data_IF_020221483411
#
_entry.id   IF_020221483411
#
_cell.length_a   1.000
_cell.length_b   1.000
_cell.length_c   1.000
_cell.angle_alpha   90.00
_cell.angle_beta   90.00
_cell.angle_gamma   90.00
#
_symmetry.space_group_name_H-M   'P 1'
#
loop_
_entity.id
_entity.type
_entity.pdbx_description
1 polymer ?
#
# COMPACT_ATOMS: atom_id res chain seq x y z
N UNK A 1 4.07 46.25 -29.92
CA UNK A 1 5.34 46.29 -28.85
C UNK A 1 5.67 47.45 -28.30
N UNK A 2 5.27 47.42 -27.20
CA UNK A 2 5.55 48.92 -26.45
C UNK A 2 6.23 47.93 -24.97
N UNK A 3 7.05 47.43 -24.84
CA UNK A 3 7.52 47.13 -23.28
C UNK A 3 7.90 48.83 -22.99
N UNK A 4 7.12 49.05 -21.84
CA UNK A 4 8.27 50.03 -21.14
C UNK A 4 8.77 49.49 -19.42
N UNK A 5 9.84 49.20 -19.70
CA UNK A 5 10.62 49.36 -18.91
C UNK A 5 10.80 50.12 -17.77
N UNK A 6 9.93 50.47 -16.98
CA UNK A 6 10.02 51.25 -15.89
C UNK A 6 11.14 50.76 -14.75
N UNK A 7 12.90 51.23 -14.60
CA UNK A 7 13.19 50.53 -13.87
C UNK A 7 13.38 51.94 -12.87
N UNK A 8 12.21 51.51 -11.83
CA UNK A 8 12.25 51.41 -10.45
C UNK A 8 13.67 51.35 -9.85
N UNK A 9 14.77 52.07 -9.69
CA UNK A 9 16.10 51.53 -9.15
C UNK A 9 15.62 52.48 -7.59
N UNK A 10 14.67 51.38 -6.72
CA UNK A 10 15.23 51.97 -5.21
C UNK A 10 16.46 51.28 -4.37
N UNK A 11 17.54 51.82 -4.58
CA UNK A 11 18.60 51.32 -3.79
C UNK A 11 18.53 51.73 -2.74
N UNK A 12 18.28 50.58 -1.91
CA UNK A 12 18.41 50.82 0.19
C UNK A 12 19.72 50.46 0.08
N UNK A 13 19.95 50.69 1.33
CA UNK A 13 20.81 50.94 1.84
C UNK A 13 22.36 49.63 1.70
N UNK A 14 21.35 48.37 1.82
CA UNK A 14 21.96 47.20 1.94
C UNK A 14 22.43 46.67 0.60
N UNK A 15 22.35 47.71 -0.55
CA UNK A 15 22.98 46.91 -1.93
C UNK A 15 21.75 46.05 -2.68
N UNK A 16 20.55 46.06 -1.97
CA UNK A 16 19.58 45.22 -3.00
C UNK A 16 18.71 46.37 -4.05
N UNK A 17 18.74 45.90 -5.42
CA UNK A 17 18.44 46.39 -6.83
C UNK A 17 16.86 45.56 -6.65
N UNK A 18 15.78 46.08 -6.71
CA UNK A 18 14.54 45.66 -7.51
C UNK A 18 14.57 45.83 -8.65
N UNK A 19 13.62 44.68 -9.82
CA UNK A 19 13.41 45.00 -10.56
C UNK A 19 12.15 44.59 -11.09
N UNK A 20 11.27 44.87 -12.05
CA UNK A 20 10.37 44.29 -12.46
C UNK A 20 9.76 44.92 -13.85
N UNK A 21 9.07 43.77 -14.32
CA UNK A 21 8.70 43.67 -15.67
C UNK A 21 7.18 43.15 -16.31
N UNK A 22 6.56 44.12 -16.86
CA UNK A 22 5.08 43.49 -17.23
C UNK A 22 5.32 42.43 -18.72
N UNK A 23 4.74 41.59 -18.53
CA UNK A 23 4.79 40.85 -19.59
C UNK A 23 2.91 40.19 -19.61
N UNK A 24 2.78 40.16 -21.11
CA UNK A 24 1.17 39.42 -21.41
C UNK A 24 0.62 38.59 -20.87
N UNK A 25 1.54 37.90 -19.62
CA UNK A 25 1.42 36.42 -18.81
C UNK A 25 1.48 36.85 -16.87
N UNK A 26 2.19 37.78 -16.91
CA UNK A 26 2.62 38.19 -15.51
C UNK A 26 3.23 39.10 -15.24
N UNK A 27 3.44 39.32 -13.99
CA UNK A 27 4.23 40.34 -13.28
C UNK A 27 5.49 39.73 -12.69
N UNK A 28 6.88 40.22 -13.73
CA UNK A 28 8.11 39.44 -13.19
C UNK A 28 8.50 40.60 -12.04
N UNK A 29 8.68 39.93 -11.00
CA UNK A 29 9.51 40.70 -10.04
C UNK A 29 10.63 40.11 -9.36
N UNK A 30 12.22 40.73 -9.62
CA UNK A 30 13.04 39.70 -9.19
C UNK A 30 13.62 41.11 -8.40
N UNK A 31 14.83 40.51 -7.64
CA UNK A 31 16.05 41.30 -6.60
C UNK A 31 17.19 40.65 -7.10
N UNK A 32 18.18 41.60 -7.09
CA UNK A 32 19.43 41.50 -7.28
C UNK A 32 20.04 41.76 -5.82
N UNK A 33 21.12 40.60 -5.05
CA UNK A 33 22.04 41.40 -4.12
C UNK A 33 23.28 40.43 -4.39
N UNK A 34 24.38 41.28 -4.24
CA UNK A 34 25.75 41.06 -4.15
C UNK A 34 26.00 40.54 -5.75
N UNK A 35 24.98 40.43 -6.60
CA UNK A 35 25.77 40.20 -7.45
C UNK A 35 24.52 38.73 -8.05
N UNK A 36 23.95 38.31 -7.04
CA UNK A 36 22.99 37.12 -7.86
C UNK A 36 21.57 37.58 -8.00
N UNK A 37 21.26 37.23 -9.01
CA UNK A 37 19.84 37.63 -9.43
C UNK A 37 18.60 36.53 -8.70
N UNK A 38 18.15 36.88 -8.72
CA UNK A 38 16.67 36.60 -7.70
C UNK A 38 15.59 36.79 -8.21
N UNK A 39 15.18 35.81 -9.39
CA UNK A 39 13.75 35.78 -10.37
C UNK A 39 12.53 35.28 -9.06
N UNK A 40 11.55 35.98 -8.80
CA UNK A 40 10.18 35.46 -7.91
C UNK A 40 9.01 35.52 -9.12
N UNK A 41 9.47 34.92 -10.31
CA UNK A 41 8.51 34.48 -11.18
C UNK A 41 7.95 33.27 -10.98
N UNK A 42 6.38 33.17 -10.51
CA UNK A 42 5.58 32.09 -10.17
C UNK A 42 5.34 31.56 -11.70
N UNK A 43 5.44 30.13 -12.17
CA UNK A 43 5.24 29.40 -13.40
C UNK A 43 3.43 29.59 -13.43
N UNK A 44 3.17 30.30 -14.93
CA UNK A 44 2.49 30.65 -15.02
C UNK A 44 1.53 28.99 -15.37
N UNK A 45 1.68 28.39 -15.61
CA UNK A 45 1.49 26.90 -15.47
C UNK A 45 1.28 26.27 -14.19
N UNK A 46 2.18 26.25 -13.35
CA UNK A 46 2.15 25.46 -11.93
C UNK A 46 0.53 26.99 -11.39
N UNK A 47 0.53 28.39 -11.31
CA UNK A 47 -0.34 28.76 -10.97
C UNK A 47 -2.10 28.42 -11.67
N UNK A 48 -1.90 28.03 -12.77
CA UNK A 48 -2.74 27.88 -13.57
C UNK A 48 -3.42 26.35 -13.01
N UNK A 49 -2.61 25.37 -12.92
CA UNK A 49 -2.84 23.92 -11.80
C UNK A 49 -3.66 24.26 -10.27
N UNK A 50 -2.43 24.82 -9.43
CA UNK A 50 -3.23 25.52 -8.39
C UNK A 50 -4.25 25.63 -8.07
N UNK A 51 -4.74 26.82 -8.96
CA UNK A 51 -5.92 27.26 -9.42
C UNK A 51 -7.26 26.26 -9.83
N UNK A 52 -6.84 25.73 -10.18
CA UNK A 52 -7.80 24.41 -10.88
C UNK A 52 -7.86 23.14 -9.19
N UNK A 53 -6.73 22.87 -8.92
CA UNK A 53 -7.12 22.29 -7.11
C UNK A 53 -7.97 23.04 -6.67
N UNK A 54 -7.50 24.21 -6.53
CA UNK A 54 -8.95 25.21 -5.37
C UNK A 54 -9.78 24.87 -5.82
N UNK A 55 -10.12 25.18 -7.08
CA UNK A 55 -11.89 24.93 -7.49
C UNK A 55 -12.49 23.74 -7.46
N UNK A 56 -11.61 22.79 -7.86
CA UNK A 56 -11.95 21.41 -7.29
C UNK A 56 -11.92 21.02 -6.19
N UNK A 57 -11.36 21.69 -5.03
CA UNK A 57 -11.54 21.31 -3.24
C UNK A 57 -12.91 22.12 -3.08
N UNK A 58 -12.90 23.43 -3.47
CA UNK A 58 -14.06 24.41 -3.11
C UNK A 58 -15.06 23.47 -3.53
N UNK A 59 -15.47 22.86 -4.94
CA UNK A 59 -16.80 22.53 -5.20
C UNK A 59 -16.66 21.08 -4.85
N UNK A 60 -15.81 20.27 -4.13
CA UNK A 60 -15.71 18.92 -3.54
C UNK A 60 -16.84 19.60 -2.07
N UNK A 61 -16.09 20.76 -1.27
CA UNK A 61 -16.66 21.22 -0.41
C UNK A 61 -17.94 21.58 -0.62
N UNK A 62 -18.36 22.17 -1.55
CA UNK A 62 -19.92 22.66 -2.03
C UNK A 62 -20.68 21.30 -2.06
N UNK A 63 -20.22 19.93 -2.84
CA UNK A 63 -21.26 19.05 -2.80
C UNK A 63 -21.42 18.00 -1.49
N UNK A 64 -20.41 18.36 -0.56
CA UNK A 64 -20.64 17.87 1.06
C UNK A 64 -21.59 18.55 1.58
N UNK A 65 -21.61 20.14 1.59
CA UNK A 65 -21.97 20.72 2.14
C UNK A 65 -24.43 20.31 1.47
N UNK A 66 -23.90 20.39 -0.01
CA UNK A 66 -25.44 19.94 -0.77
C UNK A 66 -25.90 19.11 -0.11
N UNK A 67 -25.07 17.99 0.64
CA UNK A 67 -25.87 16.81 1.10
C UNK A 67 -26.36 16.81 2.50
N UNK A 68 -26.30 17.49 3.56
CA UNK A 68 -26.76 18.24 4.17
C UNK A 68 -28.56 18.63 4.22
N UNK A 69 -28.72 19.31 3.04
CA UNK A 69 -29.90 19.66 2.90
C UNK A 69 -30.75 19.29 2.01
N UNK A 70 -30.08 17.94 0.77
CA UNK A 70 -30.84 17.05 0.14
C UNK A 70 -30.26 15.91 -0.71
N UNK A 71 -30.47 15.35 -1.19
CA UNK A 71 -29.83 14.67 -2.37
C UNK A 71 -29.15 15.05 -2.91
N UNK A 72 -27.57 15.04 -2.92
CA UNK A 72 -26.49 15.95 -3.83
C UNK A 72 -26.39 15.91 -5.75
N UNK A 73 -26.85 16.80 -6.52
CA UNK A 73 -26.92 16.25 -7.61
C UNK A 73 -25.19 15.62 -7.93
N UNK A 74 -24.20 15.66 -7.27
CA UNK A 74 -22.67 15.31 -8.13
C UNK A 74 -22.36 14.57 -6.51
N UNK A 75 -21.52 14.03 -5.99
CA UNK A 75 -20.59 13.37 -4.63
C UNK A 75 -19.11 13.90 -4.87
N UNK A 76 -18.68 13.95 -3.55
CA UNK A 76 -17.37 14.85 -3.40
C UNK A 76 -16.47 13.73 -4.14
N UNK A 77 -16.99 12.69 -4.66
CA UNK A 77 -15.94 12.28 -5.50
C UNK A 77 -16.15 12.31 -6.93
N UNK A 78 -16.33 13.40 -7.64
CA UNK A 78 -16.88 14.34 -8.55
C UNK A 78 -17.72 13.16 -9.11
N UNK A 79 -18.22 11.77 -9.13
CA UNK A 79 -18.71 11.30 -9.47
C UNK A 79 -20.74 11.99 -9.40
N UNK A 80 -21.45 10.72 -10.71
CA UNK A 80 -23.02 11.23 -10.80
C UNK A 80 -23.82 10.63 -9.29
N UNK A 81 -24.06 11.36 -8.61
CA UNK A 81 -25.46 10.13 -7.69
C UNK A 81 -25.83 9.33 -8.39
N UNK A 82 -26.33 7.80 -7.87
CA UNK A 82 -27.15 7.17 -8.63
C UNK A 82 -28.38 7.23 -7.74
N UNK A 83 -29.88 8.16 -8.27
CA UNK A 83 -30.71 8.04 -7.56
C UNK A 83 -31.77 7.16 -7.22
N UNK A 84 -31.04 5.52 -7.05
CA UNK A 84 -31.68 4.66 -6.04
C UNK A 84 -32.03 5.02 -4.80
N UNK A 85 -33.03 5.35 -4.97
CA UNK A 85 -34.11 5.21 -3.43
C UNK A 85 -34.17 4.16 -3.36
N UNK A 86 -33.61 3.69 -2.33
CA UNK A 86 -33.13 2.19 -2.05
C UNK A 86 -34.87 1.74 -1.23
N UNK A 87 -35.81 1.53 -2.25
CA UNK A 87 -37.14 0.84 -2.11
C UNK A 87 -37.08 -0.57 -1.37
N UNK A 88 -37.66 0.02 0.09
CA UNK A 88 -37.99 -1.11 1.19
C UNK A 88 -36.94 -2.07 2.11
N UNK A 89 -35.70 -1.42 2.31
CA UNK A 89 -35.28 -2.50 3.63
C UNK A 89 -35.11 -0.89 5.00
N UNK A 90 -35.96 -1.45 5.76
CA UNK A 90 -36.33 -1.50 7.69
C UNK A 90 -35.38 -0.87 7.87
N UNK A 91 -34.58 -0.58 7.72
CA UNK A 91 -32.76 0.54 8.33
C UNK A 91 -33.30 1.63 8.37
N UNK A 92 -33.99 2.67 8.64
CA UNK A 92 -33.66 3.86 9.54
C UNK A 92 -35.69 4.69 9.17
N UNK A 93 -36.08 4.65 9.72
CA UNK A 93 -37.50 5.15 9.60
C UNK A 93 -37.31 6.73 10.23
N UNK A 94 -36.28 6.87 10.44
CA UNK A 94 -36.31 8.26 10.85
C UNK A 94 -36.27 9.41 10.00
N UNK A 95 -37.19 10.40 9.78
CA UNK A 95 -37.63 11.63 9.22
C UNK A 95 -36.37 12.36 8.68
N UNK A 96 -35.73 12.29 7.32
CA UNK A 96 -34.57 13.16 7.14
C UNK A 96 -33.33 12.22 6.42
N UNK A 97 -33.17 10.78 6.83
CA UNK A 97 -32.22 10.45 6.00
C UNK A 97 -32.74 9.78 5.15
N UNK A 98 -31.83 10.56 3.47
CA UNK A 98 -32.24 10.21 2.36
C UNK A 98 -31.15 9.40 1.96
N UNK A 99 -30.88 7.82 1.48
CA UNK A 99 -30.06 7.17 1.07
C UNK A 99 -29.36 7.26 -0.26
N UNK A 100 -28.60 7.63 -0.41
CA UNK A 100 -28.02 8.01 -1.92
C UNK A 100 -26.23 7.39 -1.96
N UNK A 101 -25.98 6.92 -3.50
CA UNK A 101 -24.67 5.81 -3.66
C UNK A 101 -23.92 7.02 -4.96
N UNK A 102 -22.69 6.96 -5.10
CA UNK A 102 -22.06 7.30 -5.80
C UNK A 102 -21.63 6.24 -6.78
N UNK A 103 -21.55 6.52 -8.35
CA UNK A 103 -21.51 5.51 -9.13
C UNK A 103 -19.74 5.03 -8.94
N UNK A 104 -19.37 5.58 -8.66
CA UNK A 104 -17.92 5.68 -8.47
C UNK A 104 -17.57 4.47 -7.43
N UNK A 105 -18.51 4.62 -6.40
CA UNK A 105 -18.43 4.35 -4.86
C UNK A 105 -18.65 2.91 -5.16
N UNK A 106 -19.99 2.56 -5.70
CA UNK A 106 -20.25 1.38 -6.34
C UNK A 106 -19.50 0.61 -6.93
N UNK A 107 -18.55 0.77 -7.75
CA UNK A 107 -18.05 -0.04 -8.60
C UNK A 107 -16.33 -0.29 -8.22
N UNK A 108 -16.07 1.03 -7.12
CA UNK A 108 -14.95 0.36 -6.19
C UNK A 108 -15.27 -0.40 -5.36
N UNK A 109 -16.87 -0.49 -4.81
CA UNK A 109 -16.90 -1.06 -3.68
C UNK A 109 -17.00 -2.93 -4.33
N UNK A 110 -17.51 -2.92 -5.40
CA UNK A 110 -17.69 -3.84 -5.88
C UNK A 110 -16.20 -4.72 -6.60
N UNK A 111 -15.04 -3.65 -6.68
CA UNK A 111 -13.54 -3.96 -7.09
C UNK A 111 -12.86 -4.43 -5.46
N UNK A 112 -13.39 -4.25 -4.55
CA UNK A 112 -12.85 -4.16 -3.01
C UNK A 112 -13.26 -5.80 -2.69
N UNK A 113 -14.78 -5.70 -3.24
CA UNK A 113 -15.60 -7.07 -2.75
C UNK A 113 -14.84 -8.43 -3.61
N UNK A 114 -14.45 -8.56 -4.71
CA UNK A 114 -13.63 -8.87 -5.59
C UNK A 114 -12.58 -9.64 -5.16
N UNK A 115 -11.75 -8.46 -4.53
CA UNK A 115 -10.41 -8.78 -4.04
C UNK A 115 -10.31 -9.00 -2.30
N UNK A 116 -11.74 -9.30 -1.77
CA UNK A 116 -11.73 -9.84 0.04
C UNK A 116 -12.22 -11.30 -0.64
N UNK A 117 -12.95 -11.60 -1.57
CA UNK A 117 -13.01 -13.18 -1.81
C UNK A 117 -12.04 -13.86 -2.65
N UNK A 118 -11.03 -13.09 -2.80
CA UNK A 118 -10.36 -13.83 -3.83
C UNK A 118 -8.97 -14.30 -2.87
N UNK A 119 -8.83 -12.66 -1.54
CA UNK A 119 -7.99 -13.03 -0.32
C UNK A 119 -8.48 -14.55 0.91
N UNK A 120 -9.88 -14.58 1.16
CA UNK A 120 -10.55 -15.45 1.87
C UNK A 120 -10.00 -16.80 1.09
N UNK A 121 -10.03 -16.77 -0.46
CA UNK A 121 -9.85 -18.20 -0.54
C UNK A 121 -8.29 -18.56 -0.36
N UNK A 122 -7.04 -17.26 -0.84
CA UNK A 122 -6.16 -17.35 -0.51
C UNK A 122 -5.76 -17.86 1.22
N UNK A 123 -6.01 -17.46 2.16
CA UNK A 123 -6.51 -18.02 3.41
C UNK A 123 -6.72 -19.16 3.33
N UNK A 124 -7.76 -19.56 3.24
CA UNK A 124 -8.25 -21.15 2.98
C UNK A 124 -6.99 -22.22 2.71
N UNK A 125 -6.76 -21.45 1.40
CA UNK A 125 -5.54 -22.76 1.27
C UNK A 125 -4.51 -22.74 2.23
N UNK A 126 -3.93 -21.94 2.84
CA UNK A 126 -2.24 -21.25 3.45
C UNK A 126 -2.43 -22.14 4.72
N UNK A 127 -4.17 -22.08 5.18
CA UNK A 127 -4.39 -22.55 6.72
C UNK A 127 -4.45 -23.88 6.48
N UNK A 128 -5.07 -24.52 5.17
CA UNK A 128 -4.94 -26.01 5.11
C UNK A 128 -3.39 -26.31 5.21
N UNK A 129 -2.54 -26.15 4.38
CA UNK A 129 -1.19 -26.41 4.33
C UNK A 129 -0.66 -25.65 5.65
N UNK A 130 -0.84 -25.45 6.36
CA UNK A 130 -0.33 -25.10 7.95
C UNK A 130 -1.18 -26.35 8.76
N UNK A 131 -1.62 -26.80 8.63
CA UNK A 131 -2.34 -27.89 9.59
C UNK A 131 -1.93 -28.67 8.83
N UNK A 132 -1.42 -29.12 7.79
CA UNK A 132 -0.78 -30.04 7.24
C UNK A 132 0.67 -30.29 7.76
N UNK A 133 1.32 -28.96 7.61
CA UNK A 133 2.63 -28.75 8.34
C UNK A 133 2.79 -29.25 9.79
N UNK A 134 1.95 -28.61 10.52
CA UNK A 134 2.12 -28.83 11.66
C UNK A 134 1.76 -30.55 12.17
N UNK A 135 1.04 -31.30 11.17
CA UNK A 135 0.34 -32.68 11.60
C UNK A 135 1.90 -33.40 11.07
N UNK A 136 3.15 -32.67 10.42
CA UNK A 136 4.35 -33.42 10.17
C UNK A 136 5.37 -33.12 11.15
N UNK A 137 5.21 -31.82 11.67
CA UNK A 137 5.65 -31.37 12.84
C UNK A 137 5.76 -32.05 14.59
N UNK A 138 4.55 -32.49 14.65
CA UNK A 138 3.99 -33.37 15.49
C UNK A 138 4.57 -35.01 15.68
N UNK A 139 4.80 -35.06 14.44
CA UNK A 139 5.14 -36.17 13.92
C UNK A 139 6.85 -36.71 13.72
N UNK A 140 7.54 -35.79 14.23
CA UNK A 140 8.76 -35.71 14.30
C UNK A 140 9.30 -36.18 15.44
N UNK A 141 9.30 -35.96 16.66
CA UNK A 141 9.25 -36.76 17.42
C UNK A 141 9.25 -37.94 17.77
N UNK A 142 8.35 -38.47 16.99
CA UNK A 142 8.00 -39.77 17.18
C UNK A 142 9.00 -40.63 16.39
N UNK A 143 9.30 -40.37 14.92
CA UNK A 143 9.76 -40.94 14.24
C UNK A 143 11.23 -40.51 14.87
N UNK A 144 11.98 -39.72 15.05
CA UNK A 144 13.18 -39.43 16.30
C UNK A 144 13.23 -40.59 17.13
N UNK A 145 12.47 -40.74 18.18
CA UNK A 145 12.55 -41.77 19.07
C UNK A 145 12.76 -43.37 17.98
N UNK A 146 11.78 -43.43 17.41
CA UNK A 146 11.94 -45.00 16.47
C UNK A 146 13.63 -44.94 15.75
N UNK A 147 14.03 -43.82 15.50
CA UNK A 147 15.26 -43.93 14.79
C UNK A 147 16.74 -43.92 16.26
N UNK A 148 15.99 -43.39 17.40
CA UNK A 148 16.86 -43.85 18.33
C UNK A 148 17.49 -45.47 18.44
N UNK A 149 16.12 -45.72 18.84
CA UNK A 149 15.75 -47.21 19.38
C UNK A 149 16.66 -47.71 18.33
N UNK A 150 16.51 -47.98 17.20
CA UNK A 150 16.99 -48.58 15.54
C UNK A 150 18.61 -48.73 15.56
N UNK A 151 18.75 -47.22 15.72
CA UNK A 151 20.56 -47.12 16.29
C UNK A 151 21.03 -47.67 17.08
N UNK A 152 20.49 -48.19 18.53
CA UNK A 152 20.77 -48.74 19.08
C UNK A 152 20.63 -50.09 18.97
N UNK A 153 19.67 -51.10 18.60
CA UNK A 153 19.18 -52.10 18.47
C UNK A 153 21.00 -52.59 16.81
N UNK A 154 21.17 -51.44 15.97
CA UNK A 154 22.47 -51.73 15.62
C UNK A 154 23.75 -51.91 16.19
N UNK A 155 23.91 -50.60 16.92
CA UNK A 155 25.02 -50.98 17.65
C UNK A 155 25.36 -51.94 18.06
N UNK A 156 24.50 -52.70 19.06
CA UNK A 156 24.30 -53.77 19.91
C UNK A 156 24.79 -55.09 18.96
N UNK A 157 23.94 -55.31 17.78
CA UNK A 157 24.04 -56.29 16.81
C UNK A 157 25.67 -56.00 16.40
N UNK A 158 26.17 -54.64 15.78
CA UNK A 158 27.41 -54.70 15.09
C UNK A 158 28.80 -55.68 16.21
N UNK A 159 28.31 -55.03 17.68
CA UNK A 159 29.29 -55.73 18.21
C UNK A 159 29.08 -57.02 18.51
N UNK A 160 27.33 -57.81 18.47
CA UNK A 160 27.56 -59.10 18.54
C UNK A 160 28.26 -60.04 17.13
N UNK A 161 28.20 -59.31 16.50
CA UNK A 161 29.10 -59.55 14.63
C UNK A 161 30.67 -59.30 15.04
N UNK A 162 31.26 -58.71 15.56
CA UNK A 162 32.56 -58.58 15.86
C UNK A 162 33.02 -59.49 16.67
N UNK A 163 32.17 -59.94 17.44
CA UNK A 163 32.40 -60.77 18.34
C UNK A 163 32.81 -62.27 17.81
N UNK A 164 31.69 -62.33 16.86
CA UNK A 164 31.53 -64.08 16.35
C UNK A 164 32.46 -64.09 15.29
N UNK A 165 32.72 -63.07 14.39
CA UNK A 165 34.39 -62.82 13.52
C UNK A 165 35.68 -63.16 14.27
N UNK A 166 35.75 -62.91 15.89
CA UNK A 166 37.01 -63.17 16.30
C UNK A 166 36.75 -64.46 16.37
N UNK A 167 35.28 -65.59 16.86
CA UNK A 167 35.54 -66.81 17.33
C UNK A 167 35.55 -67.55 16.27
N UNK A 168 35.31 -67.01 14.92
CA UNK A 168 35.48 -67.89 13.56
C UNK A 168 36.57 -67.44 13.94
N UNK A 169 37.23 -66.79 13.77
CA UNK A 169 38.77 -66.67 13.48
C UNK A 169 39.41 -67.26 14.20
N UNK A 170 39.38 -67.73 15.64
CA UNK A 170 40.25 -68.33 16.41
C UNK A 170 40.10 -70.30 16.08
N UNK A 171 38.47 -70.20 15.63
CA UNK A 171 38.34 -71.32 15.42
C UNK A 171 38.69 -72.06 13.91
N UNK A 172 39.14 -70.95 13.12
CA UNK A 172 39.82 -71.28 11.57
C UNK A 172 41.27 -71.54 11.84
N UNK A 173 41.99 -70.75 13.10
CA UNK A 173 43.02 -71.16 13.14
C UNK A 173 43.43 -72.91 14.00
N UNK A 174 42.69 -73.30 14.83
CA UNK A 174 42.41 -74.33 15.50
C UNK A 174 42.39 -75.38 14.48
N UNK A 175 41.40 -75.30 13.23
CA UNK A 175 40.61 -76.39 12.53
C UNK A 175 41.90 -76.40 11.63
N UNK A 176 42.76 -75.61 10.94
CA UNK A 176 43.88 -75.78 9.74
C UNK A 176 44.78 -75.50 10.34
N UNK A 177 45.45 -75.09 11.18
CA UNK A 177 47.09 -75.31 11.50
C UNK A 177 47.29 -76.91 12.13
#
# INVERSE_FOLDING_TARGET
>A
MDCFLHDLRVLNRYGVSIYGSKASSGFDLGFVYRGFKIDLGMDPAEERRETKRQKEYINMLGYVADSEYGIPRRCACGGRMIDEVRGNEEYDTLPGKRFFTCKNYKEEIKRLTKRVEEAEQVIKRLTKQVEEAEQVITGVPNLNKQIETLEEHVTILSGQVDNLTVQVADLEKICFE
#
